data_IF_750423632947
#
_entry.id   IF_750423632947
#
_cell.length_a   1.000
_cell.length_b   1.000
_cell.length_c   1.000
_cell.angle_alpha   90.00
_cell.angle_beta   90.00
_cell.angle_gamma   90.00
#
_symmetry.space_group_name_H-M   'P 1'
#
loop_
_entity.id
_entity.type
_entity.pdbx_description
1 polymer ?
#
# COMPACT_ATOMS: atom_id res chain seq x y z
N UNK A 1 3.76 15.84 -7.69
CA UNK A 1 3.46 15.41 -6.76
C UNK A 1 3.99 15.73 -5.54
N UNK A 2 2.72 15.75 -4.40
CA UNK A 2 2.95 16.60 -2.99
C UNK A 2 3.57 15.28 -2.34
N UNK A 3 3.87 14.33 -2.32
CA UNK A 3 4.95 13.49 -1.91
C UNK A 3 6.44 13.69 -2.43
N UNK A 4 6.94 14.37 -3.61
CA UNK A 4 8.21 14.47 -3.86
C UNK A 4 8.43 15.95 -3.44
N UNK A 5 7.35 17.01 -3.15
CA UNK A 5 8.05 17.93 -2.88
C UNK A 5 8.39 18.00 -0.92
N UNK A 6 8.08 16.79 -0.59
CA UNK A 6 8.44 16.45 1.02
C UNK A 6 9.85 16.47 1.38
N UNK A 7 10.38 16.26 -0.15
CA UNK A 7 12.18 15.87 0.15
C UNK A 7 12.61 15.05 0.95
N UNK A 8 12.48 13.78 1.29
CA UNK A 8 12.08 12.68 2.42
C UNK A 8 12.58 11.75 1.67
N UNK A 9 13.06 10.65 2.61
CA UNK A 9 13.47 9.39 2.39
C UNK A 9 12.13 8.64 2.78
N UNK A 10 12.25 7.51 1.92
CA UNK A 10 11.15 6.11 2.31
C UNK A 10 11.51 6.16 4.02
N UNK A 11 12.16 5.86 4.25
CA UNK A 11 12.21 5.54 5.95
C UNK A 11 11.99 6.68 6.60
N UNK A 12 12.44 7.80 6.70
CA UNK A 12 11.81 9.35 7.33
C UNK A 12 10.27 9.42 7.51
N UNK A 13 9.95 8.88 6.08
CA UNK A 13 8.47 9.65 5.69
C UNK A 13 7.69 8.10 6.29
N UNK A 14 7.68 6.89 6.23
CA UNK A 14 7.27 5.78 7.20
C UNK A 14 7.47 5.65 8.65
N UNK A 15 8.70 6.35 8.97
CA UNK A 15 8.30 5.98 10.49
C UNK A 15 7.51 7.27 10.95
N UNK A 16 7.13 8.83 10.22
CA UNK A 16 6.45 9.60 10.76
C UNK A 16 5.46 9.32 10.46
N UNK A 17 4.71 8.61 9.34
CA UNK A 17 3.86 7.74 9.04
C UNK A 17 3.01 7.15 9.88
N UNK A 18 3.39 5.88 10.53
CA UNK A 18 3.24 5.15 11.42
C UNK A 18 3.21 6.12 12.84
N UNK A 19 4.38 6.60 13.63
CA UNK A 19 4.35 7.35 14.59
C UNK A 19 2.93 8.14 14.38
N UNK A 20 2.54 8.99 13.95
CA UNK A 20 1.07 9.44 13.66
C UNK A 20 0.08 8.95 13.52
N UNK A 21 -0.04 7.37 13.06
CA UNK A 21 -1.41 6.95 12.74
C UNK A 21 -1.14 5.98 14.21
N UNK A 22 -0.15 5.15 14.56
CA UNK A 22 -0.19 4.10 16.15
C UNK A 22 -0.05 4.67 17.55
N UNK A 23 0.45 6.07 17.20
CA UNK A 23 0.64 6.45 18.44
C UNK A 23 -0.76 7.76 18.83
N UNK A 24 -1.62 7.58 17.62
CA UNK A 24 -3.04 8.33 18.12
C UNK A 24 -4.34 7.01 18.42
N UNK A 25 -5.40 7.49 18.92
CA UNK A 25 -6.13 6.51 19.24
C UNK A 25 -6.97 5.92 18.52
N UNK A 26 -7.50 6.56 16.92
CA UNK A 26 -7.89 5.80 15.88
C UNK A 26 -6.95 5.01 15.10
N UNK A 27 -5.33 4.73 15.39
CA UNK A 27 -4.96 3.62 14.84
C UNK A 27 -4.53 2.76 16.18
N UNK A 28 -5.22 2.87 17.21
CA UNK A 28 -5.09 2.03 18.44
C UNK A 28 -5.61 0.16 17.35
N UNK A 29 -6.64 0.55 16.69
CA UNK A 29 -7.07 -1.05 15.97
C UNK A 29 -6.20 -1.51 14.78
N UNK A 30 -5.82 -0.96 14.29
CA UNK A 30 -4.50 -1.10 12.67
C UNK A 30 -3.38 -1.52 13.21
N UNK A 31 -3.32 -2.60 12.33
CA UNK A 31 -1.88 -2.90 13.04
C UNK A 31 -1.00 -3.11 11.87
N UNK A 32 -1.16 -3.64 10.50
CA UNK A 32 -0.97 -3.10 9.02
C UNK A 32 -1.31 -1.71 8.69
N UNK A 33 -0.65 -0.94 7.93
CA UNK A 33 -0.40 0.23 6.75
C UNK A 33 0.04 -0.14 6.10
N UNK A 34 -1.22 -0.48 4.61
CA UNK A 34 0.09 -0.13 3.42
C UNK A 34 -0.29 1.13 2.82
N UNK A 35 0.92 1.74 1.94
CA UNK A 35 1.08 3.08 1.31
C UNK A 35 1.16 2.54 0.29
N UNK A 36 0.53 2.79 -0.87
CA UNK A 36 0.42 2.55 -2.27
C UNK A 36 0.21 4.30 -3.32
N UNK A 37 1.04 4.00 -4.04
CA UNK A 37 0.70 4.99 -5.47
C UNK A 37 -0.90 5.27 -5.79
N UNK A 38 -0.90 6.17 -6.55
CA UNK A 38 -2.41 7.13 -6.96
C UNK A 38 -2.42 6.17 -7.92
N UNK A 39 -1.88 5.18 -8.54
CA UNK A 39 -2.90 3.98 -9.47
C UNK A 39 -3.51 2.85 -8.93
N UNK A 40 -3.74 2.85 -7.34
CA UNK A 40 -4.20 1.52 -6.95
C UNK A 40 -5.59 2.36 -6.27
N UNK A 41 -6.48 1.69 -6.17
CA UNK A 41 -7.42 1.69 -5.73
C UNK A 41 -7.87 0.73 -4.33
N UNK A 42 -7.47 1.71 -3.22
CA UNK A 42 -7.04 1.50 -1.81
C UNK A 42 -8.71 0.69 -1.35
N UNK A 43 -10.05 1.02 -2.01
CA UNK A 43 -11.17 0.05 -2.06
C UNK A 43 -11.43 -0.53 -2.63
N UNK A 44 -10.22 -1.49 -3.37
CA UNK A 44 -10.15 -2.20 -4.16
C UNK A 44 -9.59 -3.58 -3.49
N UNK A 45 -9.57 -4.48 -3.27
CA UNK A 45 -9.01 -5.38 -2.39
C UNK A 45 -8.14 -6.29 -3.56
N UNK A 46 -8.17 -6.74 -4.77
CA UNK A 46 -7.13 -6.97 -5.24
C UNK A 46 -6.42 -6.02 -6.10
N UNK A 47 -6.52 -4.79 -6.44
CA UNK A 47 -5.63 -3.79 -6.45
C UNK A 47 -4.55 -3.43 -4.96
N UNK A 48 -5.01 -3.91 -4.13
CA UNK A 48 -4.25 -3.51 -2.91
C UNK A 48 -3.34 -4.70 -2.61
N UNK A 49 -3.59 -6.39 -3.13
CA UNK A 49 -3.24 -7.34 -2.74
C UNK A 49 -1.77 -7.18 -3.62
N UNK A 50 -2.21 -7.02 -4.78
CA UNK A 50 -1.31 -6.73 -5.95
C UNK A 50 -0.25 -6.11 -5.86
N UNK A 51 -0.62 -4.42 -5.29
CA UNK A 51 0.42 -3.66 -4.73
C UNK A 51 1.31 -4.24 -3.82
N UNK A 52 0.29 -4.65 -2.63
CA UNK A 52 1.38 -5.09 -1.38
C UNK A 52 2.20 -5.87 -2.23
N UNK A 53 2.10 -7.42 -3.29
CA UNK A 53 2.62 -8.51 -2.78
C UNK A 53 3.40 -7.99 -4.30
N UNK A 54 3.51 -6.99 -5.27
CA UNK A 54 4.60 -6.83 -6.08
C UNK A 54 5.37 -5.27 -5.85
N UNK A 55 4.86 -4.87 -4.67
CA UNK A 55 5.67 -3.39 -4.66
C UNK A 55 6.43 -3.24 -3.20
N UNK A 56 5.97 -4.04 -2.31
CA UNK A 56 6.35 -4.19 -0.91
C UNK A 56 7.69 -5.27 -0.91
N UNK A 57 8.83 -5.04 -0.41
CA UNK A 57 10.26 -5.79 -0.49
C UNK A 57 10.05 -6.46 0.80
N UNK A 58 10.08 -7.76 0.56
CA UNK A 58 9.75 -8.74 2.05
C UNK A 58 11.53 -8.21 3.20
N UNK A 59 10.96 -7.70 4.55
CA UNK A 59 12.07 -7.21 5.53
C UNK A 59 12.47 -5.72 5.18
N UNK A 60 12.62 -5.07 3.76
CA UNK A 60 13.34 -4.21 3.43
C UNK A 60 12.29 -2.92 3.57
N UNK A 61 11.07 -3.01 2.99
CA UNK A 61 10.04 -2.49 2.70
C UNK A 61 8.79 -1.94 4.16
N UNK A 62 9.50 -2.58 5.00
CA UNK A 62 8.87 -2.96 6.47
C UNK A 62 8.99 -1.80 7.55
N UNK A 63 8.50 -1.15 8.27
CA UNK A 63 8.71 -0.30 9.22
C UNK A 63 8.11 -0.81 10.18
N UNK A 64 8.64 -1.38 11.02
CA UNK A 64 7.87 -1.96 12.41
C UNK A 64 8.27 -1.23 13.70
N UNK A 65 7.05 -1.44 13.86
CA UNK A 65 6.57 -0.34 15.36
C UNK A 65 6.42 -1.53 16.72
N UNK A 66 7.45 -1.59 17.56
CA UNK A 66 6.92 -2.26 18.80
C UNK A 66 7.11 -1.92 20.28
N UNK A 67 6.89 -0.61 20.00
CA UNK A 67 7.02 0.55 21.12
C UNK A 67 5.36 1.12 21.02
N UNK A 68 4.66 0.44 20.40
CA UNK A 68 3.22 1.81 19.94
C UNK A 68 2.52 0.29 20.89
N UNK A 69 0.97 0.84 21.30
CA UNK A 69 0.06 0.63 22.15
C UNK A 69 -0.73 -0.72 20.58
N UNK A 70 -0.82 -2.17 21.41
CA UNK A 70 -1.55 -2.84 20.05
C UNK A 70 -2.77 -3.07 21.01
N UNK A 71 -4.07 -3.32 19.99
CA UNK A 71 -5.34 -3.75 19.99
C UNK A 71 -5.07 -5.54 20.32
N UNK A 72 -5.34 -5.95 21.35
CA UNK A 72 -5.21 -7.50 21.39
C UNK A 72 -6.34 -8.20 21.50
N UNK A 73 -7.44 -7.77 20.62
CA UNK A 73 -8.46 -8.24 20.37
C UNK A 73 -7.96 -8.70 18.83
N UNK A 74 -6.63 -8.80 18.14
CA UNK A 74 -6.50 -9.23 17.05
C UNK A 74 -5.45 -10.45 17.65
N UNK A 75 -6.23 -11.78 17.14
CA UNK A 75 -5.73 -13.27 17.12
C UNK A 75 -4.40 -13.17 17.22
N UNK A 76 -3.55 -12.58 16.68
CA UNK A 76 -1.76 -12.80 17.15
C UNK A 76 -1.32 -12.30 18.24
N UNK A 77 -2.05 -11.10 18.67
CA UNK A 77 -1.70 -10.36 19.82
C UNK A 77 -2.07 -11.32 21.17
N UNK A 78 -3.45 -11.48 21.50
CA UNK A 78 -3.80 -12.51 22.45
C UNK A 78 -3.56 -13.75 22.38
N UNK A 79 -3.36 -14.47 21.49
CA UNK A 79 -3.18 -15.72 21.75
C UNK A 79 -1.54 -15.98 21.05
N UNK A 80 -1.01 -14.99 20.59
CA UNK A 80 0.49 -15.04 19.99
C UNK A 80 1.44 -15.50 21.17
N UNK A 81 2.69 -15.69 21.46
CA UNK A 81 3.78 -15.82 22.38
C UNK A 81 4.22 -14.62 22.66
N UNK A 82 3.79 -13.06 21.75
CA UNK A 82 4.37 -12.12 22.13
C UNK A 82 3.43 -11.38 22.74
N UNK A 83 3.93 -9.72 22.90
CA UNK A 83 3.97 -8.78 24.40
C UNK A 83 2.16 -8.55 23.62
N UNK A 84 0.79 -8.32 24.28
CA UNK A 84 -0.44 -8.56 24.65
C UNK A 84 -0.95 -7.12 24.37
N UNK A 85 -0.21 -5.93 24.48
CA UNK A 85 -0.39 -5.01 24.89
C UNK A 85 0.03 -3.70 23.81
N UNK A 86 1.31 -3.93 23.56
CA UNK A 86 2.31 -3.57 22.93
C UNK A 86 2.68 -3.88 21.41
N UNK A 87 3.54 -3.40 20.83
CA UNK A 87 3.69 -3.43 19.36
C UNK A 87 3.06 -4.56 17.98
N UNK A 88 3.66 -5.31 17.34
CA UNK A 88 2.81 -6.15 16.79
C UNK A 88 2.48 -5.26 15.34
N UNK A 89 2.89 -3.45 15.26
CA UNK A 89 2.52 -3.29 14.69
C UNK A 89 3.45 -2.85 13.20
N UNK A 90 3.23 -2.40 11.63
CA UNK A 90 4.02 -2.22 10.88
C UNK A 90 3.48 -1.59 9.30
N UNK A 91 4.08 -0.31 8.87
CA UNK A 91 3.85 0.15 8.09
C UNK A 91 4.41 -0.34 6.65
N UNK A 92 4.14 -0.73 5.51
CA UNK A 92 4.59 -1.96 4.63
C UNK A 92 4.48 -0.42 3.52
N UNK A 93 5.79 -0.13 3.06
CA UNK A 93 6.19 0.58 1.40
C UNK A 93 5.89 -0.06 0.42
N UNK A 94 4.61 0.11 -0.39
CA UNK A 94 4.32 -0.68 -1.49
C UNK A 94 4.00 0.93 -2.41
N UNK A 95 5.24 1.79 -2.48
CA UNK A 95 5.81 2.50 -3.27
C UNK A 95 7.03 2.35 -3.84
N UNK A 96 7.63 2.75 -5.31
CA UNK A 96 8.42 2.34 -5.62
C UNK A 96 9.66 3.91 -5.54
N UNK A 97 10.93 3.11 -5.78
CA UNK A 97 11.51 4.36 -5.68
C UNK A 97 11.60 5.53 -6.30
N UNK A 98 11.13 5.71 -7.52
CA UNK A 98 10.94 7.13 -8.81
C UNK A 98 9.41 7.62 -8.45
N UNK A 99 8.69 6.87 -7.54
CA UNK A 99 7.32 7.69 -7.10
C UNK A 99 7.64 9.01 -6.04
N UNK A 100 8.97 8.49 -5.06
CA UNK A 100 9.35 9.50 -4.00
C UNK A 100 10.17 11.03 -5.35
N UNK A 101 10.24 10.88 -6.42
CA UNK A 101 10.90 11.95 -7.13
C UNK A 101 9.42 12.49 -8.10
N UNK A 102 8.21 11.61 -7.70
CA UNK A 102 7.14 12.20 -8.64
C UNK A 102 7.17 11.53 -10.01
N UNK A 103 7.93 10.66 -10.56
CA UNK A 103 7.63 10.07 -11.50
C UNK A 103 6.98 8.36 -11.27
N UNK A 104 6.84 7.79 -12.51
CA UNK A 104 6.48 6.71 -12.51
C UNK A 104 6.86 6.00 -14.03
N UNK A 105 8.16 4.85 -13.95
CA UNK A 105 8.49 4.57 -14.81
C UNK A 105 8.08 3.22 -15.77
N UNK A 106 6.98 3.24 -14.95
CA UNK A 106 6.10 1.68 -15.54
C UNK A 106 4.74 1.87 -16.10
N UNK A 107 4.00 0.89 -16.61
CA UNK A 107 2.55 1.00 -16.89
C UNK A 107 1.93 -0.54 -16.27
N UNK A 108 1.01 -0.64 -16.06
CA UNK A 108 0.41 -1.18 -15.10
C UNK A 108 0.08 -2.60 -16.66
N UNK A 109 0.64 -3.45 -16.60
CA UNK A 109 -0.10 -4.55 -18.07
C UNK A 109 -1.32 -5.09 -17.65
N UNK A 110 -2.39 -4.29 -18.15
CA UNK A 110 -3.83 -4.78 -17.79
C UNK A 110 -4.36 -4.09 -19.13
N UNK A 111 -6.04 -3.95 -19.04
CA UNK A 111 -6.19 -4.11 -20.18
C UNK A 111 -6.77 -2.28 -20.20
N UNK A 112 -7.08 -1.42 -19.41
CA UNK A 112 -7.02 -0.06 -19.30
C UNK A 112 -5.97 0.81 -19.49
N UNK A 113 -4.77 0.00 -19.13
CA UNK A 113 -3.68 1.09 -19.24
C UNK A 113 -2.64 0.74 -20.23
N UNK A 114 -2.72 -0.96 -20.71
CA UNK A 114 -1.61 -1.67 -21.27
C UNK A 114 -2.10 -1.64 -22.73
N UNK A 115 -2.74 -0.39 -23.37
CA UNK A 115 -3.37 -0.57 -24.56
C UNK A 115 -3.90 1.05 -25.26
N UNK A 116 -3.92 1.81 -26.48
CA UNK A 116 -3.83 3.00 -26.88
C UNK A 116 -5.55 2.93 -26.50
N UNK A 117 -5.91 4.23 -26.18
CA UNK A 117 -7.77 4.35 -26.16
C UNK A 117 -8.45 3.67 -27.61
N UNK A 118 -7.69 3.89 -28.97
CA UNK A 118 -8.66 4.01 -29.98
C UNK A 118 -8.66 2.27 -29.43
N UNK A 119 -7.64 1.50 -29.61
CA UNK A 119 -7.67 -0.12 -29.45
C UNK A 119 -8.81 -0.39 -28.17
N UNK A 120 -8.86 -0.05 -26.98
CA UNK A 120 -9.56 -0.12 -26.02
C UNK A 120 -10.97 0.35 -26.42
N UNK A 121 -11.43 1.60 -26.78
CA UNK A 121 -12.52 1.97 -27.54
C UNK A 121 -13.20 1.13 -28.67
N UNK A 122 -12.18 0.52 -29.50
CA UNK A 122 -12.63 -0.18 -30.68
C UNK A 122 -13.04 -1.77 -30.39
N UNK A 123 -12.06 -2.49 -29.12
CA UNK A 123 -12.64 -3.26 -28.08
C UNK A 123 -14.19 -3.27 -27.40
N UNK A 124 -14.36 -2.08 -26.59
CA UNK A 124 -15.47 -2.05 -25.81
C UNK A 124 -16.90 -2.18 -27.15
N UNK A 125 -16.65 -1.30 -27.94
CA UNK A 125 -17.51 -1.14 -29.34
C UNK A 125 -18.03 -2.44 -29.54
N UNK A 126 -17.43 -3.73 -29.82
CA UNK A 126 -17.43 -4.82 -30.51
C UNK A 126 -17.90 -6.22 -29.69
N UNK A 127 -17.63 -5.99 -28.54
CA UNK A 127 -17.32 -6.52 -27.30
C UNK A 127 -18.47 -8.02 -27.88
N UNK A 128 -19.94 -7.43 -28.35
CA UNK A 128 -20.96 -8.57 -28.38
C UNK A 128 -20.66 -9.22 -29.65
N UNK A 129 -19.44 -8.20 -30.88
CA UNK A 129 -19.34 -9.59 -32.14
C UNK A 129 -18.27 -10.57 -31.81
N UNK A 130 -17.49 -10.26 -30.52
CA UNK A 130 -16.89 -11.51 -29.59
C UNK A 130 -17.80 -12.35 -29.16
N UNK A 131 -18.66 -12.07 -29.03
CA UNK A 131 -19.34 -12.86 -27.89
C UNK A 131 -19.46 -12.90 -26.18
N UNK A 132 -18.73 -11.53 -25.84
CA UNK A 132 -18.51 -11.43 -24.70
C UNK A 132 -19.97 -10.26 -24.21
#
# INVERSE_FOLDING_TARGET
MKLAALNTTAKEFYIKLGDLVFRNKCGMQIHRLLVVGEDINPFDVNDMSWAFATRCRPSMDEFHFEDVPAYPLVPYMSHGPWAKLTGGKVVANCLLPEEYEGNQGWVACDFENGYPEEVINGVLSRQGEFGL
#
